data_IF_116951445465
#
_entry.id   IF_116951445465
#
_cell.length_a   1.000
_cell.length_b   1.000
_cell.length_c   1.000
_cell.angle_alpha   90.00
_cell.angle_beta   90.00
_cell.angle_gamma   90.00
#
_symmetry.space_group_name_H-M   'P 1'
#
loop_
_entity.id
_entity.type
_entity.pdbx_description
1 polymer ?
#
# COMPACT_ATOMS: atom_id res chain seq x y z
N UNK A 1 5.02 -2.10 -5.41
CA UNK A 1 5.01 -0.56 -5.64
C UNK A 1 4.17 -0.03 -6.65
N UNK A 2 3.30 0.55 -6.55
CA UNK A 2 2.24 1.15 -7.64
C UNK A 2 2.58 2.72 -7.77
N UNK A 3 3.77 2.97 -8.73
CA UNK A 3 3.70 4.58 -8.98
C UNK A 3 2.16 5.56 -9.39
N UNK A 4 1.85 6.21 -8.48
CA UNK A 4 1.27 7.39 -8.78
C UNK A 4 0.98 8.28 -9.23
N UNK A 5 2.29 9.76 -8.89
CA UNK A 5 2.03 10.64 -9.62
C UNK A 5 4.03 10.99 -9.60
N UNK A 6 4.46 11.67 -10.31
CA UNK A 6 5.70 11.28 -10.71
C UNK A 6 6.08 12.91 -10.21
N UNK A 7 5.12 13.83 -9.65
CA UNK A 7 4.92 15.21 -8.95
C UNK A 7 4.71 15.19 -7.74
N UNK A 8 5.19 16.18 -6.51
CA UNK A 8 4.92 16.13 -5.46
C UNK A 8 3.46 16.60 -5.06
N UNK A 9 2.48 16.24 -4.95
CA UNK A 9 0.92 16.69 -4.77
C UNK A 9 1.02 18.21 -3.72
N UNK A 10 0.10 19.26 -4.47
CA UNK A 10 -0.07 20.21 -4.00
C UNK A 10 -1.22 20.12 -2.72
N UNK A 11 -1.01 21.35 -2.06
CA UNK A 11 -1.65 21.42 -0.97
C UNK A 11 -3.23 21.30 -0.84
N UNK A 12 -3.98 20.57 -0.56
CA UNK A 12 -5.21 20.04 -1.05
C UNK A 12 -5.73 19.28 -2.22
N UNK A 13 -4.79 18.89 -3.31
CA UNK A 13 -4.96 18.35 -3.98
C UNK A 13 -4.94 16.94 -3.47
N UNK A 14 -6.51 16.27 -4.59
CA UNK A 14 -7.07 14.61 -4.52
C UNK A 14 -7.06 13.81 -5.47
N UNK A 15 -5.99 12.88 -5.15
CA UNK A 15 -5.94 11.94 -6.27
C UNK A 15 -6.72 11.03 -6.27
N UNK A 16 -7.53 10.15 -7.41
CA UNK A 16 -8.45 9.54 -7.02
C UNK A 16 -7.41 8.07 -7.36
N UNK A 17 -7.64 7.10 -6.42
CA UNK A 17 -6.90 5.92 -6.71
C UNK A 17 -8.14 4.65 -6.73
N UNK A 18 -7.82 3.57 -8.03
CA UNK A 18 -8.62 2.48 -7.74
C UNK A 18 -7.65 1.44 -7.80
N UNK A 19 -7.45 0.71 -6.94
CA UNK A 19 -6.33 -0.26 -6.68
C UNK A 19 -7.59 -1.76 -6.67
N UNK A 20 -7.28 -2.62 -7.88
CA UNK A 20 -7.86 -4.02 -7.68
C UNK A 20 -7.18 -5.12 -7.11
N UNK A 21 -7.64 -5.81 -6.21
CA UNK A 21 -6.96 -6.69 -5.22
C UNK A 21 -6.40 -8.14 -5.86
N UNK A 22 -7.31 -8.44 -6.88
CA UNK A 22 -7.74 -9.69 -7.22
C UNK A 22 -6.85 -10.07 -8.61
N UNK A 23 -5.48 -9.31 -8.74
CA UNK A 23 -4.74 -9.45 -9.71
C UNK A 23 -3.49 -9.68 -8.63
N UNK A 24 -3.33 -9.89 -7.50
CA UNK A 24 -2.44 -10.04 -6.74
C UNK A 24 -2.50 -11.56 -5.57
N UNK A 25 -1.38 -12.27 -5.70
CA UNK A 25 -1.31 -13.16 -4.90
C UNK A 25 -1.26 -13.19 -3.51
N UNK A 26 -2.44 -12.32 -2.88
CA UNK A 26 -2.65 -12.45 -1.35
C UNK A 26 -3.21 -13.07 -0.50
N UNK A 27 -2.70 -13.07 0.50
CA UNK A 27 -3.49 -13.69 1.76
C UNK A 27 -3.96 -12.88 2.60
N UNK A 28 -4.98 -13.41 3.20
CA UNK A 28 -5.58 -12.67 4.24
C UNK A 28 -4.59 -12.55 5.22
N UNK A 29 -5.00 -11.20 6.07
CA UNK A 29 -4.14 -10.58 7.45
C UNK A 29 -4.09 -11.58 8.29
N UNK A 30 -3.21 -12.13 8.96
CA UNK A 30 -2.55 -12.95 10.23
C UNK A 30 -2.44 -12.24 10.95
N UNK A 31 -2.88 -12.06 12.20
CA UNK A 31 -2.70 -11.67 13.62
C UNK A 31 -2.43 -12.81 14.59
N UNK A 32 -1.31 -12.43 15.11
CA UNK A 32 -0.88 -13.45 16.00
C UNK A 32 -0.82 -14.94 15.90
N UNK A 33 -0.88 -15.32 14.87
CA UNK A 33 -1.17 -17.06 14.75
C UNK A 33 0.03 -17.61 15.96
N UNK A 34 -1.00 -18.47 16.81
CA UNK A 34 -0.42 -19.23 17.73
C UNK A 34 0.92 -18.49 18.66
N UNK A 35 0.53 -17.64 18.45
CA UNK A 35 2.55 -16.87 19.13
C UNK A 35 3.33 -16.66 18.29
N UNK A 36 3.67 -17.44 16.79
CA UNK A 36 4.11 -17.85 15.88
C UNK A 36 4.83 -16.96 14.83
N UNK A 37 3.60 -15.88 14.46
CA UNK A 37 4.02 -15.45 13.15
C UNK A 37 2.46 -14.17 13.31
N UNK A 38 3.05 -13.42 12.50
CA UNK A 38 1.68 -12.38 12.16
C UNK A 38 1.74 -11.94 10.53
N UNK A 39 0.87 -11.77 9.70
CA UNK A 39 1.36 -11.33 8.26
C UNK A 39 0.58 -9.65 8.35
N UNK A 40 0.66 -8.67 7.98
CA UNK A 40 0.17 -7.73 7.73
C UNK A 40 0.31 -6.98 6.30
N UNK A 41 -0.43 -6.46 5.42
CA UNK A 41 -0.27 -5.84 4.57
C UNK A 41 -0.79 -3.76 4.87
N UNK A 42 0.35 -3.22 4.29
CA UNK A 42 -0.28 -1.82 4.47
C UNK A 42 -0.11 -0.98 3.60
N UNK A 43 -0.49 0.19 2.99
CA UNK A 43 -0.73 1.09 2.55
C UNK A 43 0.64 2.77 2.94
N UNK A 44 1.45 2.26 1.93
CA UNK A 44 2.78 3.64 2.32
C UNK A 44 2.91 4.20 0.88
N UNK A 45 3.15 5.41 1.32
CA UNK A 45 3.52 7.17 0.61
C UNK A 45 5.14 6.30 0.88
N UNK A 46 5.67 6.49 -0.25
CA UNK A 46 7.11 6.09 -0.43
C UNK A 46 7.67 7.55 -1.32
N UNK A 47 8.64 8.57 -1.32
CA UNK A 47 8.99 9.54 -1.95
C UNK A 47 10.33 8.90 -3.14
N UNK A 48 10.09 9.04 -4.05
CA UNK A 48 11.59 9.29 -4.32
C UNK A 48 12.66 10.33 -4.39
N UNK A 49 13.51 10.43 -3.16
CA UNK A 49 14.39 10.95 -2.94
C UNK A 49 15.37 10.77 -2.05
N UNK A 50 16.72 9.61 -2.97
CA UNK A 50 18.06 9.80 -2.25
C UNK A 50 18.79 9.77 -3.98
#
# INVERSE_FOLDING_TARGET
KFEIMDSTPMHDETIPICLFLASFDLTPTFHDVNKEFSKRYNLFHIDEWN
#
